data_IF_689617072785
#
_entry.id   IF_689617072785
#
_cell.length_a   1.000
_cell.length_b   1.000
_cell.length_c   1.000
_cell.angle_alpha   90.00
_cell.angle_beta   90.00
_cell.angle_gamma   90.00
#
_symmetry.space_group_name_H-M   'P 1'
#
loop_
_entity.id
_entity.type
_entity.pdbx_description
1 polymer ?
#
# COMPACT_ATOMS: atom_id res chain seq x y z
N UNK A 1 15.23 -23.49 -5.33
CA UNK A 1 14.13 -23.39 -5.02
C UNK A 1 12.80 -22.54 -4.25
N UNK A 2 11.75 -22.38 -4.78
CA UNK A 2 10.83 -21.86 -4.26
C UNK A 2 10.40 -21.88 -2.84
N UNK A 3 9.98 -19.98 -2.79
CA UNK A 3 9.95 -19.70 -1.04
C UNK A 3 8.56 -19.48 -0.77
N UNK A 4 7.87 -19.91 -0.25
CA UNK A 4 6.44 -20.21 0.56
C UNK A 4 6.83 -18.47 1.20
N UNK A 5 7.61 -17.73 1.48
CA UNK A 5 7.46 -16.30 2.10
C UNK A 5 8.74 -15.46 0.89
N UNK A 6 7.50 -14.30 0.37
CA UNK A 6 7.95 -13.20 -0.13
C UNK A 6 8.32 -12.22 0.86
N UNK A 7 9.72 -11.67 1.20
CA UNK A 7 10.14 -10.77 2.01
C UNK A 7 10.39 -9.20 0.80
N UNK A 8 9.48 -8.61 1.72
CA UNK A 8 10.24 -7.11 1.05
C UNK A 8 11.77 -7.04 0.99
N UNK A 9 12.25 -6.10 0.16
CA UNK A 9 13.33 -5.98 0.04
C UNK A 9 14.29 -5.66 1.48
N UNK A 10 13.07 -4.37 1.90
CA UNK A 10 13.44 -3.78 3.51
C UNK A 10 13.90 -4.74 4.03
N UNK A 11 12.80 -5.78 4.30
CA UNK A 11 13.17 -7.03 5.42
C UNK A 11 14.16 -7.66 5.30
N UNK A 12 14.21 -8.11 4.15
CA UNK A 12 15.52 -9.50 3.89
C UNK A 12 17.03 -8.47 3.67
N UNK A 13 17.45 -7.33 3.61
CA UNK A 13 18.67 -6.51 3.25
C UNK A 13 19.13 -6.00 5.12
N UNK A 14 17.86 -5.66 6.57
CA UNK A 14 17.99 -5.92 7.24
C UNK A 14 18.38 -6.85 8.05
N UNK A 15 17.89 -8.25 7.62
CA UNK A 15 17.63 -9.59 8.36
C UNK A 15 19.37 -9.90 7.65
N UNK A 16 20.44 -9.63 6.51
CA UNK A 16 21.62 -9.97 5.74
C UNK A 16 22.34 -8.34 6.42
N UNK A 17 21.67 -7.59 6.90
CA UNK A 17 22.56 -6.82 7.52
C UNK A 17 21.99 -5.75 8.44
N UNK A 18 21.86 -6.10 9.70
CA UNK A 18 20.79 -5.35 11.22
C UNK A 18 21.75 -4.17 11.16
N UNK A 19 22.86 -3.93 11.18
CA UNK A 19 23.88 -2.55 11.28
C UNK A 19 23.31 -1.53 10.30
N UNK A 20 22.69 -1.87 9.09
CA UNK A 20 22.08 -1.30 7.80
C UNK A 20 20.89 -0.21 8.06
N UNK A 21 20.02 -0.42 7.25
CA UNK A 21 18.58 0.51 7.62
C UNK A 21 17.80 -0.68 7.92
N UNK A 22 17.17 -0.09 8.92
CA UNK A 22 15.69 -0.17 9.60
C UNK A 22 14.79 -0.35 8.34
N UNK A 23 14.10 -2.20 8.88
CA UNK A 23 13.65 -2.46 7.78
C UNK A 23 11.96 -2.05 7.84
N UNK A 24 11.83 -0.50 8.04
CA UNK A 24 10.89 0.14 7.79
C UNK A 24 10.17 0.44 6.32
N UNK A 25 9.49 0.10 5.78
CA UNK A 25 9.12 0.97 4.20
C UNK A 25 8.00 2.23 4.47
N UNK A 26 7.28 2.35 5.13
CA UNK A 26 6.38 3.39 5.31
C UNK A 26 5.84 3.84 6.71
N UNK A 27 5.51 4.89 6.80
CA UNK A 27 4.88 5.69 7.85
C UNK A 27 4.40 6.62 8.18
N UNK A 28 3.77 7.26 9.23
CA UNK A 28 2.63 8.17 9.33
C UNK A 28 3.86 9.22 10.11
N UNK A 29 3.09 10.59 9.54
CA UNK A 29 3.16 11.36 10.39
C UNK A 29 1.83 12.86 10.55
N UNK A 30 1.23 12.83 11.87
CA UNK A 30 0.49 13.96 11.75
C UNK A 30 0.71 15.62 12.38
N UNK A 31 0.79 16.28 11.64
CA UNK A 31 0.56 17.34 12.00
C UNK A 31 0.37 17.88 12.99
N UNK A 32 0.72 18.53 13.91
CA UNK A 32 -0.23 19.37 15.01
C UNK A 32 -0.04 20.84 14.68
N UNK A 33 -0.75 21.86 14.76
CA UNK A 33 -1.20 22.96 14.32
C UNK A 33 -0.70 24.19 14.90
N UNK A 34 0.39 23.55 15.47
CA UNK A 34 2.18 24.26 16.41
C UNK A 34 3.49 24.24 15.73
N UNK A 35 3.78 25.10 15.67
CA UNK A 35 5.62 25.15 15.01
C UNK A 35 6.35 24.27 15.75
N UNK A 36 6.29 24.14 16.81
CA UNK A 36 7.02 23.41 18.14
C UNK A 36 6.57 22.06 18.72
N UNK A 37 7.19 21.46 19.21
CA UNK A 37 6.63 20.26 20.23
C UNK A 37 7.03 18.80 19.21
N UNK A 38 6.17 17.96 19.71
CA UNK A 38 6.90 16.30 19.81
C UNK A 38 6.31 16.20 17.94
N UNK A 39 5.36 16.66 17.98
CA UNK A 39 4.18 16.38 16.64
C UNK A 39 3.98 17.81 16.00
N UNK A 40 4.49 19.21 16.06
CA UNK A 40 4.63 20.50 15.21
C UNK A 40 4.99 19.74 14.05
N UNK A 41 4.95 21.17 13.28
CA UNK A 41 5.29 21.34 12.23
C UNK A 41 7.06 21.55 12.01
N UNK A 42 7.63 21.95 12.35
CA UNK A 42 9.04 21.45 12.90
C UNK A 42 9.67 20.23 12.83
N UNK A 43 8.82 19.86 13.61
CA UNK A 43 9.14 17.97 13.65
C UNK A 43 8.82 16.84 12.73
N UNK A 44 7.83 17.90 12.04
CA UNK A 44 7.49 16.63 10.83
C UNK A 44 8.47 17.42 9.89
N UNK A 45 9.18 18.13 9.96
CA UNK A 45 9.96 18.32 8.41
C UNK A 45 11.37 17.63 8.81
N UNK A 46 11.84 17.23 10.08
CA UNK A 46 12.86 16.47 10.75
C UNK A 46 12.62 15.01 10.76
N UNK A 47 11.05 14.96 10.68
CA UNK A 47 10.56 13.49 10.65
C UNK A 47 10.58 12.89 9.36
N UNK A 48 10.48 13.98 8.07
CA UNK A 48 10.38 13.44 7.24
C UNK A 48 11.66 13.36 6.15
N UNK A 49 12.71 14.23 6.48
CA UNK A 49 13.62 13.96 6.44
C UNK A 49 14.42 12.67 6.90
N UNK A 50 14.12 12.38 8.54
CA UNK A 50 14.89 10.68 8.85
C UNK A 50 14.11 9.58 8.03
N UNK A 51 12.97 9.58 7.88
CA UNK A 51 11.84 8.90 7.07
C UNK A 51 12.66 8.76 5.11
N UNK A 52 12.88 9.52 4.79
CA UNK A 52 13.45 9.64 3.26
C UNK A 52 14.54 9.14 3.24
N UNK A 53 15.96 9.86 4.23
CA UNK A 53 17.51 9.09 4.46
C UNK A 53 17.64 7.92 4.53
N UNK A 54 16.43 7.07 5.43
CA UNK A 54 16.38 5.79 5.34
C UNK A 54 15.45 4.93 5.08
N UNK A 55 15.04 5.95 3.71
CA UNK A 55 13.95 5.17 2.66
C UNK A 55 12.67 4.73 2.91
N UNK A 56 12.40 5.02 4.26
CA UNK A 56 10.70 5.04 4.27
C UNK A 56 10.16 5.61 3.59
N UNK A 57 8.79 5.63 2.93
CA UNK A 57 8.00 6.13 2.70
C UNK A 57 7.33 7.22 4.07
N UNK A 58 6.60 8.32 4.09
CA UNK A 58 6.09 8.93 4.62
C UNK A 58 5.10 9.81 4.20
N UNK A 59 3.53 9.17 4.90
CA UNK A 59 2.27 9.84 4.77
C UNK A 59 2.37 11.01 5.64
N UNK A 60 1.65 12.17 5.31
CA UNK A 60 1.68 13.25 6.22
C UNK A 60 0.32 14.08 6.11
N UNK A 61 -0.22 14.02 7.52
CA UNK A 61 -1.70 14.18 7.50
C UNK A 61 -1.89 15.82 8.13
N UNK A 62 -2.35 16.33 7.35
CA UNK A 62 -2.29 17.79 7.29
C UNK A 62 -3.49 18.72 8.01
N UNK A 63 -4.61 17.64 8.47
CA UNK A 63 -6.11 18.22 8.94
C UNK A 63 -6.47 18.60 9.77
N UNK A 64 -5.09 19.02 10.89
CA UNK A 64 -5.08 20.12 11.70
C UNK A 64 -4.51 21.33 11.54
N UNK A 65 -4.01 21.80 10.51
CA UNK A 65 -3.59 23.13 10.01
C UNK A 65 -4.43 23.50 9.89
N UNK A 66 -4.13 25.23 10.55
CA UNK A 66 -5.21 26.17 10.60
C UNK A 66 -5.78 26.42 8.58
N UNK A 67 -6.52 26.82 7.89
CA UNK A 67 -7.65 27.07 6.66
C UNK A 67 -6.86 28.69 6.14
N UNK A 68 -6.36 28.15 4.90
CA UNK A 68 -5.86 29.15 4.52
C UNK A 68 -6.74 30.48 4.87
N UNK A 69 -5.83 31.78 4.99
CA UNK A 69 -6.71 32.72 5.68
C UNK A 69 -7.32 33.16 6.98
N UNK A 70 -7.19 31.81 7.78
CA UNK A 70 -7.42 32.13 8.63
C UNK A 70 -6.33 32.61 9.80
N UNK A 71 -7.21 33.84 10.66
CA UNK A 71 -6.66 34.73 11.32
C UNK A 71 -6.44 34.45 12.90
N UNK A 72 -5.16 34.22 13.55
CA UNK A 72 -5.21 33.82 15.16
C UNK A 72 -4.95 34.75 15.72
N UNK A 73 -5.40 34.37 17.37
CA UNK A 73 -5.02 35.46 17.92
C UNK A 73 -4.10 36.18 18.09
N UNK A 74 -3.28 35.57 17.60
CA UNK A 74 -1.69 36.59 17.93
C UNK A 74 -1.55 37.67 16.49
N UNK A 75 -2.70 37.92 15.68
CA UNK A 75 -2.73 38.41 14.15
C UNK A 75 -1.79 37.84 13.00
N UNK A 76 -1.55 36.44 13.10
CA UNK A 76 -1.17 35.67 11.96
C UNK A 76 -1.93 35.30 11.41
N UNK A 77 -1.75 35.51 9.83
CA UNK A 77 -2.46 34.94 8.94
C UNK A 77 -2.11 33.37 8.48
N UNK A 78 -2.99 32.18 8.50
CA UNK A 78 -2.62 30.90 7.99
C UNK A 78 -2.68 31.07 6.59
N UNK A 79 -1.68 30.45 6.01
CA UNK A 79 -1.07 30.08 4.49
C UNK A 79 -2.32 29.02 4.04
N UNK A 80 -2.53 27.97 4.63
CA UNK A 80 -3.12 26.65 4.71
C UNK A 80 -2.14 25.38 4.82
N UNK A 81 -2.70 24.44 4.55
CA UNK A 81 -2.09 23.00 4.23
C UNK A 81 -1.35 22.84 3.02
N UNK A 82 -1.98 23.39 2.08
CA UNK A 82 -1.33 23.46 0.32
C UNK A 82 0.09 23.75 0.52
N UNK A 83 0.31 25.04 1.43
CA UNK A 83 1.48 25.96 1.29
C UNK A 83 2.41 25.55 2.61
N UNK A 84 1.97 24.59 3.15
CA UNK A 84 3.06 23.90 3.66
C UNK A 84 3.27 22.12 3.26
N UNK A 85 2.38 21.90 1.94
CA UNK A 85 2.38 20.67 0.99
C UNK A 85 3.93 21.04 0.23
N UNK A 86 3.99 22.52 0.08
CA UNK A 86 5.39 22.47 -0.92
C UNK A 86 6.50 22.34 -0.55
N UNK A 87 6.80 22.47 1.19
CA UNK A 87 8.01 21.80 1.80
C UNK A 87 8.23 20.62 1.52
N UNK A 88 7.07 19.72 1.77
CA UNK A 88 7.11 18.77 1.91
C UNK A 88 7.79 18.10 0.51
N UNK A 89 6.63 18.41 -0.55
CA UNK A 89 7.04 18.06 -1.82
C UNK A 89 8.56 18.31 -2.26
N UNK A 90 9.61 19.62 -1.63
CA UNK A 90 11.14 19.71 -2.26
C UNK A 90 11.78 18.95 -1.04
N UNK A 91 11.47 18.58 -0.20
CA UNK A 91 11.74 18.08 0.88
C UNK A 91 11.94 16.74 0.08
N UNK A 92 10.85 16.06 -0.16
CA UNK A 92 11.36 14.50 -1.39
C UNK A 92 11.91 14.68 -2.01
N UNK A 93 12.19 15.90 -3.48
CA UNK A 93 12.91 16.04 -4.12
C UNK A 93 14.31 15.39 -3.32
N UNK A 94 14.52 16.58 -2.80
CA UNK A 94 16.08 17.20 -3.04
C UNK A 94 16.69 15.77 -2.14
N UNK A 95 15.99 15.19 -1.03
CA UNK A 95 16.61 14.26 -0.03
C UNK A 95 16.81 12.56 -1.15
N UNK A 96 15.79 12.57 -1.95
CA UNK A 96 15.30 11.48 -2.87
C UNK A 96 16.33 11.35 -3.97
N UNK A 97 17.26 12.48 -3.86
CA UNK A 97 18.25 12.66 -5.40
C UNK A 97 19.55 12.68 -4.66
N UNK A 98 19.72 13.02 -3.33
CA UNK A 98 21.20 13.87 -2.70
C UNK A 98 21.40 12.12 -1.86
N UNK A 99 20.71 10.96 -1.71
CA UNK A 99 21.40 10.04 -0.71
C UNK A 99 21.85 8.79 -1.64
N UNK A 100 22.67 8.06 -1.17
CA UNK A 100 22.87 6.57 -1.42
C UNK A 100 21.45 6.25 -1.82
N UNK A 101 20.67 6.19 -1.26
CA UNK A 101 19.07 5.62 -1.73
C UNK A 101 18.40 6.51 -2.04
N UNK A 102 18.21 6.13 -3.63
CA UNK A 102 16.95 7.16 -3.91
C UNK A 102 15.43 6.47 -3.66
N UNK A 103 15.24 6.41 -2.49
CA UNK A 103 13.67 4.97 -2.45
C UNK A 103 13.27 6.11 -1.38
N UNK A 104 12.32 6.94 -1.24
CA UNK A 104 11.24 7.88 -0.36
C UNK A 104 9.95 8.26 -1.36
N UNK A 105 8.93 8.37 -0.35
CA UNK A 105 7.67 8.89 -1.44
C UNK A 105 7.20 9.99 -0.40
N UNK A 106 6.30 10.86 -0.28
CA UNK A 106 5.67 11.32 0.47
C UNK A 106 4.40 11.19 -0.46
N UNK A 107 3.06 10.95 0.56
CA UNK A 107 1.88 11.26 0.58
C UNK A 107 1.16 12.14 1.35
N UNK A 108 0.34 13.52 1.02
CA UNK A 108 -0.09 14.22 1.80
C UNK A 108 -1.84 14.03 1.69
N UNK A 109 -2.23 14.06 3.17
CA UNK A 109 -3.31 13.38 3.47
C UNK A 109 -4.00 14.95 3.87
N UNK A 110 -5.59 14.79 3.36
CA UNK A 110 -6.47 15.79 4.08
C UNK A 110 -7.58 15.35 3.69
N UNK A 111 -8.50 15.62 4.60
CA UNK A 111 -10.01 15.37 4.29
C UNK A 111 -11.26 16.37 3.66
N UNK A 112 -11.52 15.16 3.60
CA UNK A 112 -12.57 15.70 2.38
C UNK A 112 -13.66 16.72 3.07
N UNK A 113 -13.98 17.04 4.28
CA UNK A 113 -14.38 18.18 5.08
C UNK A 113 -13.70 19.18 5.44
N UNK A 114 -12.31 19.35 4.76
CA UNK A 114 -11.30 19.92 5.37
C UNK A 114 -11.74 21.56 4.49
N UNK A 115 -11.79 22.70 5.16
CA UNK A 115 -12.12 24.00 4.15
C UNK A 115 -11.07 24.08 2.88
N UNK A 116 -10.30 23.41 2.86
CA UNK A 116 -9.07 23.70 1.74
C UNK A 116 -9.16 22.24 1.01
N UNK A 117 -9.97 21.21 1.33
CA UNK A 117 -9.91 20.24 0.04
C UNK A 117 -10.21 20.57 -1.40
N UNK A 118 -10.76 21.39 -1.58
CA UNK A 118 -11.11 21.74 -3.12
C UNK A 118 -9.88 22.56 -3.50
N UNK A 119 -9.32 23.11 -2.74
CA UNK A 119 -7.80 23.88 -3.03
C UNK A 119 -6.89 22.27 -3.60
N UNK A 120 -6.75 21.74 -2.49
CA UNK A 120 -6.20 20.28 -2.58
C UNK A 120 -6.25 19.63 -3.88
N UNK A 121 -7.63 19.79 -3.89
CA UNK A 121 -7.83 18.41 -5.30
C UNK A 121 -7.35 19.34 -6.59
N UNK A 122 -7.58 20.37 -6.54
CA UNK A 122 -7.70 21.41 -7.60
C UNK A 122 -6.31 21.95 -7.72
N UNK A 123 -5.56 21.86 -7.37
CA UNK A 123 -3.85 22.47 -7.48
C UNK A 123 -3.59 21.66 -7.88
N UNK A 124 -2.70 22.31 -9.23
CA UNK A 124 -2.09 21.35 -10.30
C UNK A 124 -0.73 20.48 -10.23
N UNK A 125 -0.52 19.79 -10.62
CA UNK A 125 1.02 18.74 -10.65
C UNK A 125 2.00 19.66 -10.30
N UNK A 126 2.27 20.45 -11.05
CA UNK A 126 3.52 21.58 -11.35
C UNK A 126 3.80 22.16 -9.66
N UNK A 127 2.89 22.10 -8.77
CA UNK A 127 2.99 22.94 -7.21
C UNK A 127 3.01 22.13 -6.28
N UNK A 128 3.00 20.60 -7.12
CA UNK A 128 3.46 19.88 -5.73
C UNK A 128 3.93 18.13 -6.20
N UNK A 129 4.63 18.80 -7.51
CA UNK A 129 4.96 17.99 -8.31
C UNK A 129 6.19 16.48 -7.73
N UNK A 130 6.48 16.69 -6.31
CA UNK A 130 7.35 15.48 -5.77
C UNK A 130 6.37 15.14 -4.53
N UNK A 131 5.03 14.72 -4.40
CA UNK A 131 4.10 14.44 -3.75
C UNK A 131 2.95 13.93 -4.19
N UNK A 132 2.35 12.33 -3.78
CA UNK A 132 0.83 12.71 -3.62
C UNK A 132 0.31 12.81 -3.05
N UNK A 133 -1.11 12.47 -3.28
CA UNK A 133 -2.42 13.59 -2.89
C UNK A 133 -3.49 12.44 -2.65
N UNK A 134 -3.92 12.38 -1.41
CA UNK A 134 -4.79 11.19 -0.24
C UNK A 134 -5.95 12.47 -0.03
N UNK A 135 -6.88 12.38 -0.28
CA UNK A 135 -8.59 12.89 0.66
C UNK A 135 -9.01 11.14 1.23
N UNK A 136 -8.88 11.85 2.75
CA UNK A 136 -9.55 10.78 3.43
C UNK A 136 -11.06 11.55 3.47
N UNK A 137 -11.96 10.12 3.73
CA UNK A 137 -13.29 10.24 3.58
C UNK A 137 -14.20 9.81 4.35
N UNK A 138 -15.27 10.10 4.54
CA UNK A 138 -16.39 9.20 4.97
C UNK A 138 -17.53 9.14 4.11
N UNK A 139 -18.83 8.33 4.64
CA UNK A 139 -19.88 8.85 3.71
C UNK A 139 -20.71 9.95 3.90
N UNK A 140 -20.59 10.12 5.74
CA UNK A 140 -21.17 11.69 5.72
C UNK A 140 -20.43 12.51 4.92
N UNK A 141 -19.01 12.88 5.10
CA UNK A 141 -18.18 13.90 4.17
C UNK A 141 -18.43 13.76 2.43
N UNK A 142 -18.88 12.61 1.99
CA UNK A 142 -19.22 12.63 0.80
C UNK A 142 -20.45 12.80 0.26
N UNK A 143 -21.50 12.53 1.41
CA UNK A 143 -22.63 12.82 1.17
C UNK A 143 -22.85 14.59 1.09
N UNK A 144 -22.08 15.11 1.89
CA UNK A 144 -21.94 17.03 2.45
C UNK A 144 -21.49 17.28 1.15
N UNK A 145 -20.10 16.33 0.56
CA UNK A 145 -19.69 17.58 -0.44
C UNK A 145 -19.78 18.37 -1.44
N UNK A 146 -19.66 19.43 -1.97
CA UNK A 146 -19.97 20.43 -3.22
C UNK A 146 -19.29 20.11 -4.16
N UNK A 147 -17.99 19.38 -4.37
CA UNK A 147 -17.34 19.05 -5.15
C UNK A 147 -16.97 18.16 -6.07
N UNK A 148 -18.16 17.09 -5.92
CA UNK A 148 -18.09 15.74 -5.72
C UNK A 148 -17.52 15.57 -7.39
N UNK A 149 -17.65 16.46 -8.64
CA UNK A 149 -17.22 16.38 -9.57
C UNK A 149 -15.76 16.68 -10.01
N UNK A 150 -14.95 17.14 -9.06
CA UNK A 150 -13.36 17.92 -9.32
C UNK A 150 -12.82 16.12 -8.24
N UNK A 151 -13.57 16.08 -7.13
CA UNK A 151 -12.94 14.80 -6.90
C UNK A 151 -12.90 13.53 -8.05
N UNK A 152 -14.05 13.17 -8.33
CA UNK A 152 -14.22 12.48 -9.14
C UNK A 152 -13.29 12.15 -10.54
N UNK A 153 -12.98 13.85 -11.03
CA UNK A 153 -12.37 14.28 -12.11
C UNK A 153 -10.39 13.56 -11.40
N UNK A 154 -10.79 14.17 -9.95
CA UNK A 154 -8.82 13.83 -9.92
C UNK A 154 -8.40 12.63 -9.58
N UNK A 155 -9.69 11.69 -9.21
CA UNK A 155 -9.33 10.24 -8.85
C UNK A 155 -9.06 9.48 -10.67
N UNK A 156 -9.90 9.78 -11.32
CA UNK A 156 -9.86 9.69 -12.94
C UNK A 156 -8.81 9.48 -13.69
N UNK A 157 -7.95 10.59 -13.26
CA UNK A 157 -6.76 11.27 -13.70
C UNK A 157 -5.33 10.73 -13.08
N UNK A 158 -5.97 9.70 -11.98
CA UNK A 158 -5.04 9.19 -11.17
C UNK A 158 -4.01 10.48 -9.84
N UNK A 159 -4.41 11.46 -10.01
CA UNK A 159 -4.08 12.37 -8.97
C UNK A 159 -4.40 12.33 -7.79
N UNK A 160 -5.83 11.94 -7.92
CA UNK A 160 -6.17 12.11 -6.08
C UNK A 160 -6.45 10.22 -5.68
N UNK A 161 -6.27 10.07 -4.54
CA UNK A 161 -6.62 9.11 -4.19
C UNK A 161 -7.42 8.93 -2.62
N UNK A 162 -7.91 7.79 -2.63
CA UNK A 162 -9.35 7.90 -1.58
C UNK A 162 -8.69 6.85 -0.31
N UNK A 163 -8.79 7.58 0.59
CA UNK A 163 -8.28 6.56 2.03
C UNK A 163 -10.17 6.72 3.19
N UNK A 164 -10.04 5.44 3.13
CA UNK A 164 -11.46 5.65 3.93
C UNK A 164 -11.00 6.12 5.39
N UNK A 165 -12.01 6.74 6.52
CA UNK A 165 -11.32 7.07 8.18
C UNK A 165 -11.81 5.87 8.71
N UNK A 166 -10.42 5.70 9.24
CA UNK A 166 -10.39 4.48 10.47
C UNK A 166 -10.31 4.78 11.93
N UNK A 167 -10.32 4.07 12.35
CA UNK A 167 -10.59 3.95 14.17
C UNK A 167 -9.54 2.56 14.95
N UNK A 168 -8.85 2.82 15.59
CA UNK A 168 -8.80 1.33 16.12
C UNK A 168 -9.79 1.23 16.98
N UNK A 169 -9.70 0.03 18.09
CA UNK A 169 -10.72 -0.37 19.07
C UNK A 169 -10.69 0.68 20.25
N UNK A 170 -9.92 1.29 20.80
CA UNK A 170 -10.26 2.78 21.45
C UNK A 170 -10.91 4.04 20.97
N UNK A 171 -10.98 3.51 19.90
CA UNK A 171 -11.85 4.68 18.94
C UNK A 171 -10.90 5.70 18.78
N UNK A 172 -9.67 5.47 18.61
CA UNK A 172 -8.90 6.66 18.35
C UNK A 172 -8.27 6.59 16.86
N UNK A 173 -8.34 7.36 16.30
CA UNK A 173 -8.18 7.40 14.54
C UNK A 173 -6.62 6.72 14.24
N UNK A 174 -6.88 6.00 13.10
CA UNK A 174 -5.69 6.03 12.80
C UNK A 174 -5.53 6.29 11.29
N UNK A 175 -4.30 6.45 10.23
CA UNK A 175 -3.94 7.00 9.20
C UNK A 175 -3.30 6.72 8.43
N UNK A 176 -3.70 6.25 6.99
CA UNK A 176 -3.49 5.50 6.02
C UNK A 176 -1.46 6.08 5.96
N UNK A 177 -1.10 5.04 5.36
CA UNK A 177 0.19 5.61 5.24
C UNK A 177 0.44 5.87 3.17
N UNK A 178 1.65 5.68 2.77
CA UNK A 178 2.00 6.04 1.32
C UNK A 178 1.23 5.34 0.37
N UNK A 179 1.16 3.92 0.58
CA UNK A 179 0.70 2.93 -0.45
C UNK A 179 -1.08 2.91 0.34
N UNK A 180 -1.66 3.14 0.92
CA UNK A 180 -2.59 3.25 1.45
C UNK A 180 -3.70 1.24 1.74
N UNK A 181 -2.48 0.71 2.20
CA UNK A 181 -2.80 -0.39 2.73
C UNK A 181 -2.63 -0.45 4.29
N UNK A 182 -1.81 0.52 5.21
CA UNK A 182 -1.59 0.67 6.09
C UNK A 182 -2.08 1.50 6.88
N UNK A 183 -2.79 1.31 8.32
CA UNK A 183 -3.43 2.00 9.21
C UNK A 183 -2.46 2.31 10.21
N UNK A 184 -2.03 3.59 10.67
CA UNK A 184 -0.76 3.96 12.33
C UNK A 184 -1.69 4.82 12.57
N UNK A 185 -0.86 4.68 14.06
CA UNK A 185 -0.82 6.48 14.76
C UNK A 185 0.45 6.87 14.19
N UNK A 186 0.48 8.26 14.32
CA UNK A 186 1.39 8.97 13.95
C UNK A 186 2.97 8.67 14.23
N UNK A 187 3.76 8.42 14.16
CA UNK A 187 5.05 8.18 14.08
C UNK A 187 5.26 6.52 14.33
N UNK A 188 3.82 5.52 13.91
CA UNK A 188 3.85 4.31 13.72
C UNK A 188 4.48 3.93 12.44
N UNK A 189 5.00 2.74 12.72
CA UNK A 189 6.19 2.04 11.17
C UNK A 189 5.02 0.57 11.23
N UNK A 190 5.21 0.15 10.17
CA UNK A 190 4.61 -1.43 9.94
C UNK A 190 6.07 -2.30 9.15
N UNK A 191 5.90 -3.33 9.47
CA UNK A 191 6.93 -4.59 9.18
C UNK A 191 5.98 -5.71 7.97
N UNK A 192 6.31 -5.15 6.71
CA UNK A 192 5.73 -6.16 5.46
C UNK A 192 6.17 -7.45 4.90
N UNK A 193 5.39 -8.01 4.71
CA UNK A 193 6.18 -10.09 4.01
C UNK A 193 4.72 -10.26 3.57
N UNK A 194 5.06 -10.74 2.72
CA UNK A 194 3.83 -11.69 1.63
C UNK A 194 4.01 -13.29 2.01
N UNK A 195 2.78 -14.27 1.59
CA UNK A 195 2.75 -15.37 1.30
C UNK A 195 2.65 -15.25 0.08
N UNK A 196 4.02 -16.02 -1.24
CA UNK A 196 4.18 -16.34 -2.09
C UNK A 196 3.19 -17.73 -2.32
N UNK A 197 1.96 -17.51 -2.25
CA UNK A 197 0.75 -18.45 -2.97
C UNK A 197 1.07 -19.20 -4.46
N UNK A 198 2.11 -18.65 -5.26
CA UNK A 198 2.39 -19.33 -6.65
C UNK A 198 3.04 -20.62 -5.91
N UNK A 199 3.98 -20.29 -4.96
CA UNK A 199 4.81 -21.12 -4.21
C UNK A 199 4.35 -22.44 -3.70
N UNK A 200 2.53 -22.34 -3.24
CA UNK A 200 2.27 -23.33 -2.23
C UNK A 200 1.84 -24.34 -3.18
N UNK A 201 1.81 -25.60 -2.84
CA UNK A 201 1.04 -26.65 -2.50
C UNK A 201 -0.61 -26.38 -1.75
N UNK A 202 -1.65 -27.15 -2.06
CA UNK A 202 -2.81 -26.75 -1.40
C UNK A 202 -2.58 -26.97 0.11
N UNK A 203 -1.72 -28.00 0.48
CA UNK A 203 -1.73 -28.50 1.74
C UNK A 203 -0.51 -27.19 2.63
N UNK A 204 -0.03 -26.60 1.80
CA UNK A 204 1.19 -25.78 2.30
C UNK A 204 0.93 -24.45 2.66
N UNK A 205 -0.40 -24.07 2.00
CA UNK A 205 -1.01 -23.03 2.38
C UNK A 205 -1.61 -22.36 3.22
N UNK A 206 -1.74 -22.94 4.36
CA UNK A 206 -1.94 -22.82 5.56
C UNK A 206 -0.30 -22.45 6.97
N UNK A 207 0.33 -23.64 6.12
CA UNK A 207 1.38 -23.31 6.84
C UNK A 207 2.63 -22.35 6.31
N UNK A 208 2.29 -21.75 5.03
CA UNK A 208 3.51 -20.48 4.51
C UNK A 208 2.37 -19.31 5.30
N UNK A 209 1.25 -19.19 5.60
CA UNK A 209 0.51 -18.12 6.43
C UNK A 209 1.00 -18.15 7.88
N UNK A 210 0.66 -19.01 8.41
CA UNK A 210 1.86 -19.77 9.91
C UNK A 210 3.56 -19.11 10.20
N UNK A 211 3.91 -19.26 8.82
CA UNK A 211 5.30 -19.50 9.15
C UNK A 211 5.41 -17.94 8.79
N UNK A 212 4.89 -16.90 7.63
CA UNK A 212 5.18 -15.42 7.74
C UNK A 212 4.78 -14.87 8.08
N UNK A 213 3.84 -15.12 9.67
CA UNK A 213 3.42 -14.64 10.59
C UNK A 213 4.35 -14.63 11.82
N UNK A 214 4.36 -15.91 12.33
CA UNK A 214 5.32 -15.85 13.05
C UNK A 214 6.38 -15.25 13.05
N UNK A 215 7.18 -15.24 11.31
CA UNK A 215 8.53 -14.65 11.39
C UNK A 215 8.34 -13.05 11.47
N UNK A 216 7.32 -12.24 11.00
CA UNK A 216 7.04 -11.03 11.33
C UNK A 216 7.11 -10.98 12.64
N UNK A 217 6.16 -11.38 13.56
CA UNK A 217 5.85 -11.12 14.57
C UNK A 217 7.02 -11.46 15.59
N UNK A 218 8.18 -12.40 15.32
CA UNK A 218 9.59 -12.33 16.11
C UNK A 218 10.13 -11.34 15.56
N UNK A 219 10.54 -10.82 14.15
CA UNK A 219 11.16 -9.60 13.80
C UNK A 219 10.66 -8.58 15.00
N UNK A 220 9.48 -8.00 14.85
CA UNK A 220 9.17 -6.99 15.16
C UNK A 220 9.57 -6.58 16.19
N UNK A 221 9.90 -7.04 17.30
CA UNK A 221 10.67 -6.39 18.78
C UNK A 221 11.81 -6.81 18.71
N UNK A 222 12.83 -6.67 17.31
CA UNK A 222 14.44 -7.32 17.52
C UNK A 222 14.55 -6.04 16.89
N UNK A 223 14.13 -5.12 16.08
CA UNK A 223 14.56 -4.30 14.77
C UNK A 223 15.37 -3.15 15.23
N UNK A 224 15.43 -2.73 16.42
CA UNK A 224 15.81 -1.27 16.74
C UNK A 224 14.69 -0.05 15.90
N UNK A 225 13.86 -0.47 15.88
CA UNK A 225 13.14 0.33 14.88
C UNK A 225 12.78 2.39 15.69
N UNK A 226 12.90 1.95 17.09
CA UNK A 226 12.23 2.80 18.26
C UNK A 226 13.66 3.57 18.58
N UNK A 227 14.87 3.29 18.45
CA UNK A 227 15.90 3.50 19.05
C UNK A 227 16.39 5.03 18.90
N UNK A 228 16.35 5.62 17.52
CA UNK A 228 16.17 6.72 16.97
C UNK A 228 15.76 7.99 17.59
N UNK A 229 14.72 7.62 18.25
CA UNK A 229 13.58 8.31 19.24
C UNK A 229 12.30 8.82 17.91
N UNK A 230 12.53 8.42 17.06
CA UNK A 230 11.80 9.83 15.52
C UNK A 230 10.10 8.52 15.78
N UNK A 231 10.75 7.16 15.75
CA UNK A 231 9.42 6.14 15.04
C UNK A 231 9.14 5.66 16.59
N UNK A 232 7.90 5.30 16.74
CA UNK A 232 7.18 4.34 18.12
C UNK A 232 8.51 3.58 18.20
N UNK A 233 8.16 3.15 19.53
CA UNK A 233 9.27 1.58 20.02
C UNK A 233 7.87 0.42 19.87
N UNK A 234 8.50 -0.67 19.66
CA UNK A 234 7.78 -2.19 19.35
C UNK A 234 6.99 -2.41 20.63
N UNK A 235 7.15 -1.76 21.67
CA UNK A 235 6.52 -1.91 22.82
C UNK A 235 5.03 -1.02 22.54
N UNK A 236 4.93 -0.19 21.94
CA UNK A 236 3.26 0.58 21.34
C UNK A 236 2.87 0.72 20.17
N UNK A 237 3.88 0.39 19.47
CA UNK A 237 3.59 -0.03 18.46
C UNK A 237 2.98 -1.37 17.96
N UNK A 238 2.14 -2.19 18.41
CA UNK A 238 2.46 -3.46 17.80
C UNK A 238 1.67 -4.21 16.69
N UNK A 239 2.25 -3.61 15.44
CA UNK A 239 1.60 -4.02 14.23
C UNK A 239 2.52 -4.64 13.19
N UNK A 240 1.93 -5.26 12.72
CA UNK A 240 2.63 -5.84 11.21
C UNK A 240 1.87 -5.80 10.00
N UNK A 241 2.40 -6.44 8.80
CA UNK A 241 1.79 -6.36 7.59
C UNK A 241 1.21 -7.77 7.24
N UNK A 242 0.94 -8.86 7.15
CA UNK A 242 1.42 -10.18 6.46
C UNK A 242 0.17 -9.95 4.87
N UNK A 243 0.63 -10.17 3.89
CA UNK A 243 -0.18 -10.05 2.68
C UNK A 243 -0.11 -10.95 1.98
N UNK A 244 -0.31 -11.33 0.41
CA UNK A 244 -0.25 -12.08 0.08
C UNK A 244 0.53 -12.02 -1.42
N UNK A 245 1.07 -12.31 -2.31
CA UNK A 245 1.10 -12.31 -4.01
C UNK A 245 1.10 -13.68 -4.75
N UNK A 246 0.78 -14.13 -5.96
CA UNK A 246 1.18 -15.08 -6.63
C UNK A 246 -0.60 -15.21 -6.87
N UNK A 247 -1.61 -14.94 -6.33
CA UNK A 247 -2.82 -15.65 -6.52
C UNK A 247 -2.79 -16.00 -7.65
N UNK A 248 -3.25 -15.06 -8.91
CA UNK A 248 -3.65 -15.89 -10.24
C UNK A 248 -2.49 -17.10 -10.88
N UNK A 249 -1.49 -17.01 -9.73
CA UNK A 249 -0.33 -18.60 -10.33
C UNK A 249 -1.10 -19.86 -9.86
N UNK A 250 -1.40 -18.93 -8.52
CA UNK A 250 -2.76 -20.37 -7.66
C UNK A 250 -3.52 -20.90 -8.57
N UNK A 251 -4.38 -20.15 -8.79
CA UNK A 251 -5.52 -20.12 -9.65
C UNK A 251 -4.89 -20.80 -10.69
N UNK A 252 -4.28 -20.41 -11.55
CA UNK A 252 -3.68 -21.45 -12.77
C UNK A 252 -3.49 -22.81 -12.31
N UNK A 253 -2.85 -23.04 -11.55
CA UNK A 253 -2.13 -24.30 -11.31
C UNK A 253 -3.61 -25.08 -11.11
N UNK A 254 -4.57 -24.99 -10.39
CA UNK A 254 -5.38 -25.61 -9.84
C UNK A 254 -6.68 -25.14 -10.63
N UNK A 255 -6.68 -25.13 -11.88
CA UNK A 255 -7.31 -24.56 -13.23
C UNK A 255 -8.97 -23.70 -12.41
N UNK A 256 -8.69 -22.94 -11.73
CA UNK A 256 -10.01 -21.76 -11.07
C UNK A 256 -9.89 -20.75 -11.70
N UNK A 257 -10.67 -20.09 -12.23
CA UNK A 257 -10.95 -19.09 -12.76
C UNK A 257 -10.93 -18.00 -11.58
N UNK A 258 -10.93 -16.39 -11.91
CA UNK A 258 -11.19 -15.79 -11.04
C UNK A 258 -12.50 -15.55 -10.64
N UNK A 259 -13.30 -15.91 -11.66
CA UNK A 259 -15.05 -15.97 -12.02
C UNK A 259 -15.33 -16.82 -10.93
N UNK A 260 -14.65 -18.30 -10.48
CA UNK A 260 -15.19 -19.35 -9.64
C UNK A 260 -14.92 -19.04 -8.41
N UNK A 261 -13.08 -18.63 -7.98
CA UNK A 261 -12.71 -18.30 -7.12
C UNK A 261 -13.72 -17.24 -6.48
N UNK A 262 -13.93 -16.35 -7.38
CA UNK A 262 -14.69 -15.10 -7.08
C UNK A 262 -16.64 -15.47 -6.33
N UNK A 263 -17.16 -16.29 -6.69
CA UNK A 263 -18.09 -17.21 -6.43
C UNK A 263 -17.71 -17.74 -5.16
N UNK A 264 -16.89 -18.60 -5.28
CA UNK A 264 -16.33 -19.82 -3.77
C UNK A 264 -16.36 -18.70 -2.45
N UNK A 265 -15.72 -17.72 -2.80
CA UNK A 265 -15.32 -16.41 -1.74
C UNK A 265 -16.84 -16.08 -1.17
N UNK A 266 -17.21 -15.53 -1.84
CA UNK A 266 -19.29 -15.45 -1.86
C UNK A 266 -19.92 -16.19 -0.89
N UNK A 267 -19.89 -17.82 -1.08
CA UNK A 267 -20.48 -18.75 -0.68
C UNK A 267 -19.80 -18.99 0.80
N UNK A 268 -18.71 -19.18 0.60
CA UNK A 268 -17.83 -19.14 2.45
C UNK A 268 -17.62 -17.98 3.19
N UNK A 269 -18.28 -16.45 2.37
CA UNK A 269 -18.59 -15.80 3.25
C UNK A 269 -20.32 -15.47 3.70
N UNK A 270 -20.75 -16.12 2.93
CA UNK A 270 -22.55 -16.47 3.65
C UNK A 270 -22.52 -16.98 4.70
N UNK A 271 -21.28 -18.17 5.12
CA UNK A 271 -21.75 -19.62 5.29
C UNK A 271 -21.98 -20.48 4.89
N UNK A 272 -22.21 -20.76 3.07
CA UNK A 272 -22.65 -21.88 2.71
C UNK A 272 -21.51 -22.87 2.48
N UNK A 273 -21.72 -24.08 2.69
CA UNK A 273 -20.59 -25.21 2.14
C UNK A 273 -20.73 -25.43 0.99
N UNK A 274 -19.93 -25.70 0.54
CA UNK A 274 -20.18 -25.65 -1.14
C UNK A 274 -19.25 -26.95 -1.61
N UNK A 275 -19.20 -28.31 -1.78
CA UNK A 275 -18.50 -29.07 -2.73
C UNK A 275 -17.71 -28.61 -3.76
N UNK A 276 -16.68 -28.03 -4.35
CA UNK A 276 -15.84 -27.70 -5.23
C UNK A 276 -14.53 -27.17 -5.47
N UNK A 277 -13.47 -27.46 -6.17
CA UNK A 277 -11.94 -27.08 -5.93
C UNK A 277 -12.12 -25.57 -5.52
N UNK A 278 -12.68 -24.76 -6.32
CA UNK A 278 -12.58 -23.40 -5.78
C UNK A 278 -12.95 -22.96 -4.13
N UNK A 279 -13.97 -23.79 -3.53
CA UNK A 279 -14.84 -23.66 -2.13
C UNK A 279 -13.40 -24.31 -1.25
N UNK A 280 -12.68 -25.69 -1.86
CA UNK A 280 -11.55 -25.98 -1.27
C UNK A 280 -10.71 -24.81 -1.07
N UNK A 281 -10.15 -24.50 -2.00
CA UNK A 281 -8.67 -23.40 -1.94
C UNK A 281 -9.26 -22.38 -1.40
N UNK A 282 -10.83 -21.81 -0.82
CA UNK A 282 -11.35 -20.58 -0.42
C UNK A 282 -11.09 -20.93 1.12
N UNK A 283 -11.07 -22.29 1.53
CA UNK A 283 -11.51 -22.81 2.69
C UNK A 283 -10.11 -22.62 3.72
N UNK A 284 -8.89 -23.17 2.16
CA UNK A 284 -7.86 -23.53 2.85
C UNK A 284 -6.64 -22.26 3.25
N UNK A 285 -7.10 -21.35 2.28
CA UNK A 285 -6.59 -19.89 2.44
C UNK A 285 -7.23 -19.07 4.14
N UNK A 286 -8.55 -18.91 4.07
CA UNK A 286 -9.23 -18.59 5.54
C UNK A 286 -8.64 -19.52 6.47
N UNK A 287 -8.71 -20.65 6.79
CA UNK A 287 -7.76 -21.26 7.71
C UNK A 287 -6.15 -21.13 7.57
N UNK A 288 -5.46 -20.62 6.58
CA UNK A 288 -4.25 -19.46 7.13
C UNK A 288 -4.45 -18.77 7.69
N UNK A 289 -5.41 -17.95 7.34
CA UNK A 289 -5.76 -16.24 7.67
C UNK A 289 -5.65 -16.32 9.35
N UNK A 290 -6.58 -17.28 10.10
CA UNK A 290 -6.88 -17.88 10.87
C UNK A 290 -6.36 -18.39 11.98
N UNK A 291 -5.31 -18.63 11.50
CA UNK A 291 -4.19 -19.10 12.15
C UNK A 291 -2.91 -18.36 11.99
N UNK A 292 -2.16 -17.45 10.96
CA UNK A 292 -2.10 -16.39 11.61
C UNK A 292 -2.08 -15.25 12.32
N UNK A 293 -3.95 -15.34 12.08
CA UNK A 293 -4.25 -14.01 13.56
C UNK A 293 -3.93 -14.63 14.83
N UNK A 294 -4.22 -16.31 14.71
CA UNK A 294 -3.98 -16.51 16.16
C UNK A 294 -2.92 -16.54 16.76
N UNK A 295 -1.73 -16.40 16.11
CA UNK A 295 -0.09 -15.88 16.06
C UNK A 295 -0.34 -14.97 16.33
N UNK A 296 -0.74 -14.13 15.66
CA UNK A 296 -0.42 -12.35 16.17
C UNK A 296 -1.32 -12.18 17.67
N UNK A 297 -2.01 -12.73 17.47
CA UNK A 297 -2.86 -12.51 18.91
C UNK A 297 -2.30 -12.75 20.25
N UNK A 298 -1.42 -13.82 19.97
CA UNK A 298 -0.42 -14.12 20.91
C UNK A 298 0.40 -13.58 21.15
N UNK A 299 1.50 -12.96 20.06
CA UNK A 299 2.12 -11.56 20.44
C UNK A 299 1.77 -10.65 20.47
N UNK A 300 -0.15 -10.41 20.59
CA UNK A 300 -0.26 -9.08 21.15
C UNK A 300 -0.59 -8.06 19.62
N UNK A 301 0.21 -8.34 18.93
CA UNK A 301 -0.36 -7.41 17.72
C UNK A 301 -1.88 -7.00 17.80
N UNK A 302 -2.24 -5.49 17.18
CA UNK A 302 -3.17 -4.69 17.54
C UNK A 302 -3.56 -4.80 16.00
N UNK A 303 -2.66 -4.82 15.02
CA UNK A 303 -3.30 -5.08 13.04
C UNK A 303 -1.71 -5.87 12.55
N UNK A 304 -2.25 -6.70 11.78
CA UNK A 304 -1.70 -8.21 11.30
C UNK A 304 -1.74 -8.21 9.80
N UNK A 305 -2.81 -7.68 9.57
CA UNK A 305 -2.15 -8.22 7.78
C UNK A 305 -2.69 -6.64 7.00
N UNK A 306 -2.10 -7.04 5.81
CA UNK A 306 -1.95 -5.60 5.03
C UNK A 306 -1.95 -6.17 3.60
N UNK A 307 -2.63 -5.63 2.46
CA UNK A 307 -2.27 -6.12 1.22
C UNK A 307 -1.90 -5.14 0.23
N UNK A 308 -0.04 -5.02 0.38
CA UNK A 308 0.12 -3.98 -0.34
C UNK A 308 0.65 -3.95 -1.56
N UNK A 309 1.22 -3.19 -2.39
CA UNK A 309 1.85 -3.74 -3.88
C UNK A 309 2.85 -4.21 -3.49
N UNK A 310 3.33 -5.71 -4.50
CA UNK A 310 4.42 -6.37 -3.97
C UNK A 310 5.41 -6.45 -5.56
N UNK A 311 5.30 -5.33 -6.53
CA UNK A 311 6.10 -5.39 -7.74
C UNK A 311 7.21 -5.56 -7.40
N UNK A 312 7.85 -5.22 -6.43
CA UNK A 312 9.09 -5.72 -6.60
C UNK A 312 9.75 -7.07 -5.66
N UNK A 313 8.93 -6.91 -4.79
CA UNK A 313 9.22 -8.74 -4.54
C UNK A 313 8.57 -9.94 -5.23
N UNK A 314 6.90 -9.59 -6.24
CA UNK A 314 6.84 -10.66 -7.57
C UNK A 314 8.10 -11.02 -8.07
N UNK A 315 8.64 -9.97 -8.85
CA UNK A 315 9.91 -10.10 -9.49
C UNK A 315 10.80 -10.96 -9.05
N UNK A 316 11.11 -11.24 -7.79
CA UNK A 316 11.93 -11.83 -7.20
C UNK A 316 11.40 -12.95 -6.83
N UNK A 317 10.15 -13.23 -7.02
CA UNK A 317 9.84 -14.72 -6.03
C UNK A 317 8.75 -15.38 -7.58
N UNK A 318 8.98 -16.86 -7.26
CA UNK A 318 8.69 -17.67 -8.37
C UNK A 318 7.69 -18.53 -7.88
N UNK A 319 6.31 -19.32 -9.12
CA UNK A 319 5.81 -20.28 -8.58
C UNK A 319 6.04 -21.46 -8.68
N UNK A 320 5.53 -22.52 -8.56
CA UNK A 320 6.02 -24.02 -8.45
C UNK A 320 6.44 -24.24 -10.09
N UNK A 321 6.04 -23.80 -11.14
CA UNK A 321 6.17 -24.02 -12.20
C UNK A 321 7.78 -23.14 -12.97
N UNK A 322 8.28 -22.75 -11.85
CA UNK A 322 9.11 -21.89 -12.56
C UNK A 322 9.18 -20.03 -13.12
N UNK A 323 7.56 -19.89 -13.33
CA UNK A 323 7.31 -18.65 -13.79
C UNK A 323 7.21 -17.74 -12.38
N UNK A 324 7.27 -16.30 -12.99
CA UNK A 324 7.39 -15.11 -12.08
C UNK A 324 6.52 -15.40 -10.85
N UNK A 325 5.92 -14.86 -9.88
CA UNK A 325 5.18 -14.94 -8.76
C UNK A 325 4.24 -13.40 -9.59
N UNK A 326 2.45 -13.58 -9.45
CA UNK A 326 2.13 -12.57 -10.25
C UNK A 326 1.92 -11.47 -8.62
N UNK A 327 1.61 -10.44 -9.06
CA UNK A 327 1.85 -9.13 -7.77
C UNK A 327 0.24 -9.51 -7.11
N UNK A 328 0.47 -9.75 -5.72
CA UNK A 328 -0.45 -9.84 -4.58
C UNK A 328 -1.86 -10.48 -5.38
N UNK A 329 -2.80 -9.81 -5.12
CA UNK A 329 -4.19 -10.72 -5.60
C UNK A 329 -4.81 -10.35 -7.09
N UNK A 330 -4.68 -9.40 -7.84
CA UNK A 330 -5.03 -8.88 -8.58
C UNK A 330 -4.46 -9.55 -9.77
N UNK A 331 -5.29 -10.04 -10.86
CA UNK A 331 -4.81 -10.45 -11.72
C UNK A 331 -3.91 -9.62 -13.09
N UNK A 332 -2.94 -10.25 -13.32
CA UNK A 332 -1.91 -8.77 -14.10
C UNK A 332 -2.73 -8.17 -15.36
N UNK A 333 -1.80 -7.12 -15.55
CA UNK A 333 -2.53 -6.97 -17.06
C UNK A 333 -1.55 -7.39 -18.18
N UNK A 334 -0.60 -8.13 -18.22
CA UNK A 334 -0.11 -8.88 -19.06
C UNK A 334 0.34 -9.78 -18.34
N UNK A 335 0.72 -10.85 -18.97
CA UNK A 335 1.77 -12.65 -18.88
C UNK A 335 2.91 -12.01 -18.92
N UNK A 336 3.44 -11.16 -19.54
CA UNK A 336 5.06 -11.14 -19.67
C UNK A 336 4.54 -9.20 -19.37
N UNK A 337 5.75 -9.02 -18.79
CA UNK A 337 6.30 -7.63 -18.27
C UNK A 337 8.06 -7.73 -18.95
N UNK A 338 8.24 -6.48 -19.91
CA UNK A 338 9.60 -6.21 -19.66
C UNK A 338 10.17 -5.25 -18.85
N UNK A 339 11.25 -5.21 -18.40
CA UNK A 339 11.69 -4.12 -17.81
C UNK A 339 13.19 -3.95 -18.02
N UNK A 340 13.30 -2.58 -18.59
CA UNK A 340 14.85 -1.89 -19.19
C UNK A 340 15.13 -1.51 -17.67
N UNK A 341 16.53 -1.99 -17.17
CA UNK A 341 17.26 -1.76 -16.07
C UNK A 341 18.70 -1.47 -17.06
N UNK A 342 18.98 0.04 -16.52
CA UNK A 342 19.99 1.13 -16.86
C UNK A 342 21.27 0.46 -17.34
N UNK A 343 21.34 -0.83 -15.69
CA UNK A 343 22.48 -1.41 -15.90
C UNK A 343 22.66 -3.26 -16.59
N UNK A 344 21.52 -3.95 -15.89
CA UNK A 344 21.31 -5.39 -16.88
C UNK A 344 20.62 -5.34 -18.21
N UNK A 345 19.98 -4.15 -18.81
CA UNK A 345 19.22 -4.34 -20.24
C UNK A 345 17.97 -4.49 -19.86
N UNK A 346 17.01 -5.46 -20.62
CA UNK A 346 15.72 -5.29 -20.90
C UNK A 346 15.38 -7.13 -19.95
N UNK A 347 15.29 -7.00 -19.29
CA UNK A 347 14.71 -8.26 -18.15
C UNK A 347 13.26 -8.53 -18.73
N UNK A 348 13.20 -9.82 -18.80
CA UNK A 348 11.25 -9.96 -18.97
C UNK A 348 11.41 -11.05 -18.13
N UNK A 349 9.72 -10.44 -17.14
CA UNK A 349 9.39 -11.40 -16.32
C UNK A 349 8.00 -12.13 -16.83
N UNK A 350 7.93 -13.45 -16.67
CA UNK A 350 6.87 -14.29 -17.36
C UNK A 350 5.99 -15.05 -16.17
N UNK A 351 4.81 -14.44 -16.02
CA UNK A 351 3.88 -14.61 -15.34
C UNK A 351 3.22 -16.38 -15.95
N UNK A 352 3.61 -16.67 -16.81
CA UNK A 352 2.78 -18.08 -17.53
C UNK A 352 1.19 -17.99 -17.81
N UNK A 353 0.46 -18.68 -17.96
CA UNK A 353 -0.43 -18.88 -18.51
C UNK A 353 -1.67 -18.25 -17.42
N UNK A 354 -1.52 -17.24 -17.02
CA UNK A 354 -2.70 -16.73 -15.83
C UNK A 354 -3.57 -16.02 -16.54
N UNK A 355 -4.77 -15.91 -16.07
CA UNK A 355 -5.54 -15.06 -16.74
C UNK A 355 -5.12 -13.72 -16.06
N UNK A 356 -5.21 -13.31 -17.09
CA UNK A 356 -4.94 -11.22 -17.15
C UNK A 356 -6.64 -10.18 -17.21
N UNK A 357 -6.06 -9.49 -16.28
CA UNK A 357 -7.08 -8.05 -16.25
C UNK A 357 -8.12 -7.91 -17.19
N UNK A 358 -7.94 -7.50 -18.07
CA UNK A 358 -8.86 -7.37 -19.49
C UNK A 358 -9.46 -8.87 -19.65
N UNK A 359 -8.88 -9.97 -19.29
CA UNK A 359 -9.80 -11.47 -19.53
C UNK A 359 -10.50 -11.96 -18.22
N UNK A 360 -10.26 -11.35 -17.10
CA UNK A 360 -11.12 -11.17 -15.19
C UNK A 360 -12.18 -10.30 -15.78
N UNK A 361 -12.24 -9.24 -16.21
CA UNK A 361 -13.41 -8.01 -16.06
C UNK A 361 -12.99 -7.39 -14.44
N UNK A 362 -13.35 -6.59 -14.83
CA UNK A 362 -13.61 -5.86 -13.03
C UNK A 362 -14.88 -6.06 -12.10
N UNK A 363 -15.54 -6.42 -12.33
CA UNK A 363 -16.71 -7.23 -11.24
C UNK A 363 -16.08 -8.62 -10.83
N UNK A 364 -15.43 -9.57 -11.81
CA UNK A 364 -14.86 -10.91 -11.21
C UNK A 364 -13.85 -9.98 -10.50
N UNK A 365 -13.14 -9.50 -10.02
CA UNK A 365 -11.43 -9.12 -9.60
C UNK A 365 -11.96 -8.08 -8.46
N UNK A 366 -13.02 -7.59 -8.51
CA UNK A 366 -13.85 -6.70 -7.63
C UNK A 366 -14.64 -7.68 -6.39
N UNK A 367 -14.56 -8.76 -7.07
CA UNK A 367 -15.68 -9.62 -6.22
C UNK A 367 -14.42 -10.67 -5.54
N UNK A 368 -13.70 -10.82 -5.91
CA UNK A 368 -12.64 -11.37 -5.29
C UNK A 368 -11.73 -10.51 -4.38
N UNK A 369 -11.63 -9.25 -4.81
CA UNK A 369 -10.82 -8.24 -3.84
C UNK A 369 -11.50 -7.93 -2.52
N UNK A 370 -13.05 -8.15 -2.91
CA UNK A 370 -14.10 -7.52 -1.90
C UNK A 370 -14.09 -9.24 -0.62
N UNK A 371 -14.05 -10.37 -1.28
CA UNK A 371 -14.06 -11.41 -0.50
C UNK A 371 -13.05 -11.48 0.27
N UNK A 372 -11.64 -11.51 0.08
CA UNK A 372 -10.63 -11.31 0.86
C UNK A 372 -10.62 -10.80 1.95
N UNK A 373 -10.63 -9.22 1.47
CA UNK A 373 -10.82 -8.47 2.42
C UNK A 373 -11.58 -8.33 3.35
N UNK A 374 -12.42 -8.87 2.75
CA UNK A 374 -13.63 -9.70 3.42
C UNK A 374 -13.25 -10.59 5.12
N UNK A 375 -12.77 -11.34 4.56
CA UNK A 375 -11.78 -12.61 4.94
C UNK A 375 -11.13 -12.23 6.21
N UNK A 376 -10.10 -11.15 5.92
CA UNK A 376 -9.23 -10.23 6.69
C UNK A 376 -9.92 -9.55 7.67
N UNK A 377 -11.01 -8.90 7.19
CA UNK A 377 -11.45 -8.11 8.14
C UNK A 377 -12.29 -8.63 9.34
N UNK A 378 -12.40 -9.67 9.41
CA UNK A 378 -13.29 -10.58 9.93
C UNK A 378 -11.94 -11.24 11.46
N UNK A 379 -10.89 -10.97 10.58
CA UNK A 379 -10.13 -11.38 11.88
C UNK A 379 -9.58 -10.72 13.37
N UNK A 380 -10.58 -8.69 12.89
CA UNK A 380 -10.32 -7.80 13.21
C UNK A 380 -8.69 -7.43 13.26
N UNK A 381 -7.65 -8.11 12.59
CA UNK A 381 -6.27 -7.27 12.19
C UNK A 381 -5.87 -6.86 11.47
N UNK A 382 -7.24 -6.79 10.49
CA UNK A 382 -6.65 -6.26 8.78
C UNK A 382 -6.76 -4.39 8.91
N UNK A 383 -5.00 -4.14 8.77
CA UNK A 383 -5.07 -2.93 8.09
C UNK A 383 -5.73 -2.66 7.08
N UNK A 384 -5.82 -3.38 5.66
CA UNK A 384 -6.17 -2.41 4.39
C UNK A 384 -5.19 -3.32 3.11
N UNK A 385 -5.88 -2.84 1.76
CA UNK A 385 -5.74 -2.96 1.14
C UNK A 385 -5.33 -1.64 -0.02
N UNK A 386 -4.22 -1.28 -0.70
CA UNK A 386 -4.12 -0.61 -1.95
C UNK A 386 -4.50 -1.43 -2.78
N UNK A 387 -6.15 -1.10 -2.73
CA UNK A 387 -7.10 -1.52 -4.10
C UNK A 387 -6.44 -0.26 -4.99
N UNK A 388 -6.51 -0.81 -5.78
CA UNK A 388 -6.18 -0.05 -7.66
C UNK A 388 -7.64 -0.14 -8.27
N UNK A 389 -8.58 0.74 -8.64
CA UNK A 389 -9.75 0.66 -9.77
C UNK A 389 -8.99 0.62 -11.51
N UNK A 390 -9.83 0.33 -12.60
CA UNK A 390 -9.23 0.19 -13.83
C UNK A 390 -10.09 1.23 -14.80
N UNK A 391 -9.35 2.05 -14.76
CA UNK A 391 -9.97 3.98 -15.60
C UNK A 391 -10.85 3.33 -16.66
N UNK A 392 -10.07 2.37 -17.41
CA UNK A 392 -10.86 1.62 -18.76
C UNK A 392 -12.11 0.92 -18.42
N UNK A 393 -12.21 0.71 -17.41
CA UNK A 393 -13.65 -0.36 -17.46
C UNK A 393 -14.40 -0.10 -16.14
N UNK A 394 -14.25 0.88 -15.27
CA UNK A 394 -15.25 1.45 -14.55
C UNK A 394 -15.32 3.10 -15.11
N UNK A 395 -16.83 3.61 -15.05
CA UNK A 395 -16.69 4.74 -14.68
C UNK A 395 -16.98 5.67 -13.31
N UNK A 396 -16.24 6.59 -12.99
CA UNK A 396 -15.98 7.21 -11.56
C UNK A 396 -17.15 8.26 -12.01
N UNK A 397 -18.50 7.52 -11.33
CA UNK A 397 -19.80 8.56 -11.07
C UNK A 397 -19.83 8.56 -9.22
N UNK A 398 -21.03 8.91 -8.54
CA UNK A 398 -20.73 9.35 -7.36
C UNK A 398 -21.58 7.50 -7.25
N UNK A 399 -21.95 6.70 -8.27
CA UNK A 399 -22.20 5.33 -7.79
C UNK A 399 -21.19 5.06 -7.31
N UNK A 400 -19.87 4.97 -8.25
CA UNK A 400 -19.19 3.98 -7.82
C UNK A 400 -18.22 4.41 -6.79
N UNK A 401 -18.46 6.02 -6.47
CA UNK A 401 -18.07 5.98 -5.17
C UNK A 401 -18.84 5.24 -3.80
N UNK A 402 -19.87 5.81 -3.89
CA UNK A 402 -20.79 5.16 -3.16
C UNK A 402 -20.73 3.38 -2.83
N UNK A 403 -21.27 2.86 -3.74
CA UNK A 403 -20.08 1.85 -3.67
C UNK A 403 -19.01 0.84 -3.45
N UNK A 404 -17.64 1.52 -3.60
CA UNK A 404 -16.58 1.72 -2.91
C UNK A 404 -16.79 2.12 -1.13
N UNK A 405 -17.37 3.37 -1.22
CA UNK A 405 -17.81 3.20 0.47
C UNK A 405 -18.49 2.00 1.26
N UNK A 406 -19.54 1.85 0.80
CA UNK A 406 -20.09 0.69 1.24
C UNK A 406 -19.29 -0.97 0.84
N UNK A 407 -18.63 -1.08 0.62
CA UNK A 407 -17.67 -2.43 0.02
C UNK A 407 -16.46 -2.42 1.74
N UNK A 408 -15.84 -3.64 1.35
CA UNK A 408 -15.19 -4.17 2.62
C UNK A 408 -13.67 -3.19 2.47
N UNK A 409 -13.64 -3.01 1.25
CA UNK A 409 -12.52 -2.18 0.55
C UNK A 409 -12.03 -1.16 1.42
N UNK A 410 -10.38 -0.69 1.87
CA UNK A 410 -10.12 0.23 2.06
C UNK A 410 -9.58 2.15 2.26
N UNK A 411 -9.35 1.19 0.91
CA UNK A 411 -8.57 2.81 0.08
C UNK A 411 -8.71 2.98 -1.94
N UNK A 412 -8.80 3.57 -2.03
CA UNK A 412 -8.65 3.58 -3.65
C UNK A 412 -7.27 4.34 -4.00
N UNK A 413 -6.19 3.36 -4.50
CA UNK A 413 -5.15 3.98 -4.93
C UNK A 413 -4.51 4.21 -6.50
N UNK A 414 -4.43 3.73 -7.02
CA UNK A 414 -4.20 3.57 -8.58
C UNK A 414 -5.11 3.37 -9.22
N UNK A 415 -5.44 4.80 -10.00
CA UNK A 415 -6.37 4.87 -11.16
C UNK A 415 -5.48 3.88 -12.61
N UNK A 416 -5.68 2.73 -13.07
CA UNK A 416 -4.63 1.89 -13.88
C UNK A 416 -5.43 1.74 -15.54
N UNK A 417 -4.62 1.79 -16.53
CA UNK A 417 -5.43 1.33 -17.47
C UNK A 417 -4.88 -0.30 -17.78
N UNK A 418 -5.95 -0.65 -18.08
CA UNK A 418 -5.40 -2.55 -18.29
C UNK A 418 -6.03 -3.08 -19.56
N UNK A 419 -6.68 -2.71 -20.84
CA UNK A 419 -6.86 -3.12 -21.68
C UNK A 419 -5.46 -2.69 -22.51
N UNK A 420 -5.24 -3.90 -23.26
CA UNK A 420 -3.73 -3.66 -24.31
C UNK A 420 -3.85 -2.39 -25.37
N UNK A 421 -4.63 -1.51 -25.53
CA UNK A 421 -4.83 -0.64 -26.41
C UNK A 421 -5.72 0.69 -26.42
N UNK A 422 -5.62 0.99 -24.69
CA UNK A 422 -6.01 2.19 -24.02
C UNK A 422 -4.75 3.12 -23.52
N UNK A 423 -3.87 2.96 -23.59
CA UNK A 423 -2.46 3.79 -23.22
C UNK A 423 -2.63 5.00 -23.75
N UNK A 424 -3.09 6.02 -22.34
CA UNK A 424 -3.49 7.69 -23.33
C UNK A 424 -1.79 8.03 -22.71
N UNK A 425 -0.98 7.80 -24.06
CA UNK A 425 0.13 8.43 -24.17
C UNK A 425 0.44 10.20 -24.39
N UNK A 426 -1.07 10.76 -23.99
CA UNK A 426 -1.01 12.20 -23.85
C UNK A 426 -0.75 12.75 -22.75
N UNK A 427 -0.55 12.21 -21.67
CA UNK A 427 -0.05 12.42 -20.17
C UNK A 427 1.29 12.10 -19.71
N UNK A 428 2.16 13.17 -20.29
CA UNK A 428 3.51 13.08 -19.84
C UNK A 428 3.73 12.69 -18.28
N UNK A 429 3.09 12.73 -17.63
CA UNK A 429 3.21 12.30 -16.06
C UNK A 429 2.78 11.10 -16.09
N UNK A 430 2.23 10.70 -16.80
CA UNK A 430 1.65 9.22 -16.66
C UNK A 430 2.94 8.46 -16.52
N UNK A 431 3.81 8.90 -17.79
CA UNK A 431 5.33 8.40 -18.00
C UNK A 431 5.77 8.30 -16.80
N UNK A 432 5.97 9.55 -15.89
CA UNK A 432 6.57 10.17 -14.68
C UNK A 432 6.00 9.07 -13.40
N UNK A 433 4.94 8.41 -13.37
CA UNK A 433 4.60 7.47 -12.87
C UNK A 433 4.81 6.51 -12.83
N UNK A 434 5.05 5.75 -14.00
CA UNK A 434 5.73 4.84 -14.71
C UNK A 434 6.89 4.57 -14.20
N UNK A 435 7.71 5.76 -14.29
CA UNK A 435 9.35 6.05 -14.13
C UNK A 435 9.43 6.58 -13.14
N UNK A 436 8.63 6.73 -12.05
CA UNK A 436 8.90 6.61 -10.44
C UNK A 436 8.89 5.43 -9.88
N UNK A 437 7.73 4.99 -10.35
CA UNK A 437 7.31 3.21 -9.99
C UNK A 437 8.60 2.54 -10.47
N UNK A 438 8.88 2.58 -11.87
CA UNK A 438 10.53 2.28 -12.46
C UNK A 438 11.71 2.23 -11.68
N UNK A 439 11.84 3.55 -10.82
CA UNK A 439 12.81 4.07 -10.63
C UNK A 439 12.88 3.47 -9.24
N UNK A 440 11.83 3.46 -8.34
CA UNK A 440 11.83 3.23 -7.22
C UNK A 440 12.07 1.05 -7.16
N UNK A 441 11.94 0.57 -8.50
CA UNK A 441 12.31 -0.60 -8.44
C UNK A 441 13.57 -1.01 -8.81
N UNK A 442 14.28 0.09 -9.71
CA UNK A 442 15.74 -0.05 -10.71
C UNK A 442 16.65 -0.27 -9.19
N UNK A 443 16.51 0.73 -8.12
CA UNK A 443 17.15 1.02 -7.33
C UNK A 443 17.17 -0.52 -6.30
N UNK A 444 15.86 -1.06 -6.31
CA UNK A 444 16.67 -2.54 -4.90
C UNK A 444 17.30 -3.79 -6.08
N UNK A 445 17.19 -3.88 -7.28
CA UNK A 445 17.73 -4.78 -8.08
C UNK A 445 19.36 -5.08 -8.05
N UNK A 446 19.70 -3.31 -7.83
CA UNK A 446 20.98 -3.04 -8.69
C UNK A 446 22.02 -2.68 -7.28
N UNK A 447 22.01 -3.41 -5.96
CA UNK A 447 23.08 -3.23 -4.81
C UNK A 447 23.88 -4.21 -5.37
N UNK A 448 25.28 -3.82 -5.78
CA UNK A 448 26.32 -4.53 -5.62
C UNK A 448 26.79 -4.38 -4.01
N UNK A 449 27.02 -5.46 -3.63
CA UNK A 449 27.94 -5.68 -2.33
C UNK A 449 29.36 -4.98 -2.60
N UNK A 450 29.44 -3.67 -2.32
CA UNK A 450 30.76 -3.10 -2.47
C UNK A 450 31.19 -3.28 -1.00
N UNK A 451 31.73 -4.21 -0.28
CA UNK A 451 32.23 -4.23 1.06
C UNK A 451 33.39 -2.92 0.84
N UNK A 452 32.48 -2.45 2.16
CA UNK A 452 34.15 -0.55 2.38
C UNK A 452 34.80 -1.64 3.72
N UNK A 453 35.92 -2.36 3.28
CA UNK A 453 36.84 -2.30 3.43
C UNK A 453 38.20 -1.46 3.29
N UNK A 454 37.62 0.03 3.37
CA UNK A 454 38.94 0.68 2.83
C UNK A 454 38.66 2.21 3.59
N UNK A 455 39.43 2.69 4.63
CA UNK A 455 39.35 4.01 5.47
C UNK A 455 38.94 4.23 6.65
#
# INVERSE_FOLDING_TARGET
MTNLIARTGRVQSWIDDPSGRLPVSCTVFVVENEMEGPNGIEASWKFASHALRYGAGCAIHLDKLDPKGYVRESGVTASGPISFGKIYSTLNEILRRGGVYKNGAIVLHISLNNPDALEFITTPRSELPWVKRCINITEEWWQDCTFKEELLQGIRSGDIWLNKVRYDNEGKRIYGNVCLEVYLPSRGTCLLQHVNLGACEFDDISRAFIEGMSELCNLHSQTGVGESGEYLSPEFDRQVGLGMLGLANLLRRYNISYHDFGVALDQYNHGEIIHSPAYELVSQIASGIEQAASIAREYKMVRAFAIAPTASCSYRSKDLDGFTATPEIAPPISRTVDRDSGTFGIETYNYGDVEIASEVGWDNYKRVADGIITMLNRTGLLHGYSFNSWSDMVTYDNAFVEEWLRSPQTSLYYSLQVMGDTQDKTDAYAALDAEDVENYLENILNEEITCDCQE
#
